data_IF_877720937174
#
_entry.id   IF_877720937174
#
_cell.length_a   1.000
_cell.length_b   1.000
_cell.length_c   1.000
_cell.angle_alpha   90.00
_cell.angle_beta   90.00
_cell.angle_gamma   90.00
#
_symmetry.space_group_name_H-M   'P 1'
#
loop_
_entity.id
_entity.type
_entity.pdbx_description
1 polymer ?
#
# COMPACT_ATOMS: atom_id res chain seq x y z
N UNK A 1 27.01 -9.70 20.47
CA UNK A 1 26.15 -9.20 21.32
C UNK A 1 25.34 -8.03 21.17
N UNK A 2 24.44 -7.49 20.08
CA UNK A 2 23.85 -6.65 19.57
C UNK A 2 23.06 -6.16 21.24
N UNK A 3 23.28 -4.74 21.56
CA UNK A 3 22.70 -4.30 22.08
C UNK A 3 21.50 -3.44 22.20
N UNK A 4 20.43 -3.47 22.65
CA UNK A 4 19.13 -3.10 22.90
C UNK A 4 18.92 -1.57 22.41
N UNK A 5 18.54 -1.45 21.03
CA UNK A 5 17.94 -0.01 20.83
C UNK A 5 17.13 0.74 21.69
N UNK A 6 17.64 1.98 22.22
CA UNK A 6 17.42 2.30 23.52
C UNK A 6 15.88 3.13 22.85
N UNK A 7 14.82 3.21 22.86
CA UNK A 7 13.36 4.16 22.28
C UNK A 7 13.66 5.17 22.24
N UNK A 8 14.46 5.87 23.01
CA UNK A 8 14.66 7.49 23.15
C UNK A 8 15.71 8.22 22.50
N UNK A 9 16.16 7.31 21.96
CA UNK A 9 17.60 7.50 20.74
C UNK A 9 17.37 8.11 19.68
N UNK A 10 16.94 9.52 19.69
CA UNK A 10 16.51 10.11 18.09
C UNK A 10 18.11 10.13 17.15
N UNK A 11 17.71 9.71 16.16
CA UNK A 11 18.86 9.42 15.45
C UNK A 11 19.47 10.86 14.68
N UNK A 12 20.82 11.28 14.86
CA UNK A 12 21.25 12.14 14.47
C UNK A 12 20.91 12.31 13.03
N UNK A 13 21.22 13.90 12.39
CA UNK A 13 21.03 13.75 11.57
C UNK A 13 21.80 14.02 10.31
N UNK A 14 21.33 12.85 9.44
CA UNK A 14 22.14 12.18 8.45
C UNK A 14 22.04 10.21 8.41
N UNK A 15 21.21 9.67 9.26
CA UNK A 15 21.30 8.73 9.08
C UNK A 15 19.62 8.18 8.71
N UNK A 16 19.51 7.92 7.48
CA UNK A 16 17.92 7.83 7.09
C UNK A 16 17.87 6.37 7.03
N UNK A 17 17.41 6.25 8.34
CA UNK A 17 17.57 4.65 8.27
C UNK A 17 15.94 4.40 7.00
N UNK A 18 16.24 3.16 6.66
CA UNK A 18 15.21 2.55 5.94
C UNK A 18 13.84 2.31 6.52
N UNK A 19 12.69 3.03 5.82
CA UNK A 19 11.60 2.74 6.28
C UNK A 19 11.21 1.04 7.06
N UNK A 20 11.23 1.41 8.20
CA UNK A 20 10.65 0.10 8.48
C UNK A 20 9.45 -0.17 8.04
N UNK A 21 8.90 -1.40 7.57
CA UNK A 21 7.92 -2.09 7.01
C UNK A 21 6.99 -2.71 8.11
N UNK A 22 5.80 -2.13 7.90
CA UNK A 22 4.70 -2.75 8.88
C UNK A 22 4.03 -4.03 8.75
N UNK A 23 4.32 -4.99 9.13
CA UNK A 23 3.44 -5.74 8.97
C UNK A 23 1.73 -5.96 9.82
N UNK A 24 0.80 -6.14 8.70
CA UNK A 24 -0.61 -5.80 9.43
C UNK A 24 -1.46 -7.48 9.52
N UNK A 25 -1.86 -7.60 10.75
CA UNK A 25 -2.43 -8.73 10.99
C UNK A 25 -3.75 -8.43 10.66
N UNK A 26 -4.82 -9.67 10.08
CA UNK A 26 -5.76 -8.83 10.37
C UNK A 26 -7.19 -10.30 9.73
N UNK A 27 -8.38 -10.21 10.19
CA UNK A 27 -9.14 -11.57 9.89
C UNK A 27 -9.84 -10.76 9.02
N UNK A 28 -10.21 -11.71 7.68
CA UNK A 28 -11.36 -11.72 6.82
C UNK A 28 -10.71 -10.08 5.60
N UNK A 29 -10.46 -9.04 6.87
CA UNK A 29 -10.27 -7.60 5.57
C UNK A 29 -9.39 -6.49 6.82
N UNK A 30 -8.75 -5.68 6.00
CA UNK A 30 -7.89 -5.16 6.65
C UNK A 30 -8.60 -3.88 6.79
N UNK A 31 -8.30 -3.36 8.21
CA UNK A 31 -9.32 -1.88 8.67
C UNK A 31 -8.60 -0.44 7.19
N UNK A 32 -9.61 -0.19 6.89
CA UNK A 32 -9.27 0.95 5.69
C UNK A 32 -8.36 2.06 6.70
N UNK A 33 -9.10 2.57 7.82
CA UNK A 33 -8.76 3.41 8.70
C UNK A 33 -7.21 3.21 8.74
N UNK A 34 -6.33 2.08 9.01
CA UNK A 34 -5.43 1.71 9.51
C UNK A 34 -4.15 1.36 8.17
N UNK A 35 -4.91 1.18 6.93
CA UNK A 35 -4.12 1.36 5.66
C UNK A 35 -3.95 2.57 5.30
N UNK A 36 -5.15 4.00 5.91
CA UNK A 36 -4.63 4.48 5.17
C UNK A 36 -4.13 5.71 6.21
N UNK A 37 -3.80 5.26 7.37
CA UNK A 37 -3.00 6.25 8.19
C UNK A 37 -1.82 5.20 8.19
N UNK A 38 -1.23 4.38 7.49
CA UNK A 38 0.21 3.86 7.17
C UNK A 38 0.59 4.42 5.70
N UNK A 39 -0.69 4.55 4.66
CA UNK A 39 -0.64 5.38 3.41
C UNK A 39 0.07 6.72 3.33
N UNK A 40 -0.49 7.52 4.68
CA UNK A 40 -0.53 9.16 5.27
C UNK A 40 0.72 9.12 5.39
N UNK A 41 1.11 8.33 5.63
CA UNK A 41 3.18 8.33 6.89
C UNK A 41 4.17 7.87 6.18
N UNK A 42 3.67 7.46 4.75
CA UNK A 42 4.76 7.12 3.56
C UNK A 42 5.26 5.47 3.89
N UNK A 43 4.76 4.85 5.06
CA UNK A 43 5.08 3.69 5.44
C UNK A 43 4.95 1.99 4.86
N UNK A 44 5.62 2.04 4.35
CA UNK A 44 5.70 0.68 3.79
C UNK A 44 4.99 -0.31 4.45
N UNK A 45 3.85 -1.03 3.93
CA UNK A 45 3.16 -2.06 4.58
C UNK A 45 2.70 -2.98 3.91
N UNK A 46 2.97 -4.87 5.19
CA UNK A 46 2.20 -6.31 4.20
C UNK A 46 1.08 -6.53 4.66
N UNK A 47 -0.05 -6.64 4.17
CA UNK A 47 -0.94 -7.55 4.84
C UNK A 47 -1.11 -8.68 5.40
N UNK A 48 -1.09 -9.36 6.33
CA UNK A 48 -1.72 -11.17 6.55
C UNK A 48 -2.83 -11.32 6.56
N UNK A 49 -3.70 -11.84 6.14
CA UNK A 49 -4.81 -11.58 6.22
C UNK A 49 -5.78 -13.21 6.19
N UNK A 50 -6.17 -13.24 7.64
CA UNK A 50 -6.25 -14.72 7.79
C UNK A 50 -7.71 -14.71 7.31
N UNK A 51 -8.45 -15.90 6.72
CA UNK A 51 -10.02 -15.98 6.26
C UNK A 51 -9.99 -17.72 6.53
N UNK A 52 -11.31 -18.36 6.61
CA UNK A 52 -11.77 -18.96 6.73
C UNK A 52 -11.37 -20.35 5.67
N UNK A 53 -10.69 -20.39 4.99
CA UNK A 53 -9.68 -20.52 2.96
C UNK A 53 -8.21 -21.17 3.66
N UNK A 54 -7.48 -19.87 4.25
CA UNK A 54 -6.09 -19.85 4.70
C UNK A 54 -5.66 -18.65 5.29
N UNK A 55 -4.52 -18.50 4.37
CA UNK A 55 -3.39 -16.90 5.27
C UNK A 55 -3.63 -16.50 3.35
N UNK A 56 -3.87 -15.37 3.79
CA UNK A 56 -3.10 -14.56 2.22
C UNK A 56 -2.13 -13.77 2.61
N UNK A 57 -0.40 -13.00 2.09
CA UNK A 57 0.51 -12.48 2.27
C UNK A 57 0.28 -11.95 1.14
N UNK A 58 -0.08 -10.42 1.65
CA UNK A 58 0.82 -9.33 0.73
C UNK A 58 -0.92 -8.84 -0.10
N UNK A 59 -0.95 -7.92 -1.04
CA UNK A 59 0.42 -7.29 -1.58
C UNK A 59 1.30 -6.19 -0.66
N UNK A 60 2.57 -6.65 -0.73
CA UNK A 60 3.57 -5.28 -0.02
C UNK A 60 2.84 -3.87 -0.94
N UNK A 61 2.68 -3.45 -0.15
CA UNK A 61 2.18 -1.91 -0.84
C UNK A 61 3.40 -0.92 -0.59
N UNK A 62 4.02 -0.24 -0.98
CA UNK A 62 4.82 0.73 -1.18
C UNK A 62 4.23 2.34 -1.31
N UNK A 63 3.99 2.58 -0.84
CA UNK A 63 3.47 4.21 -1.12
C UNK A 63 4.11 4.99 -2.05
N UNK A 64 3.13 5.33 -3.31
CA UNK A 64 3.98 6.27 -4.11
C UNK A 64 4.29 5.42 -5.34
N UNK A 65 4.49 3.87 -5.24
CA UNK A 65 5.36 2.97 -6.01
C UNK A 65 4.01 1.64 -6.31
N UNK A 66 3.71 1.51 -5.63
CA UNK A 66 2.53 0.22 -5.85
C UNK A 66 1.18 0.62 -5.69
N UNK A 67 0.05 -0.08 -6.22
CA UNK A 67 -1.14 0.44 -5.85
C UNK A 67 -1.28 -0.24 -4.29
N UNK A 68 -2.33 0.67 -3.78
CA UNK A 68 -2.80 0.24 -2.25
C UNK A 68 -3.87 -0.51 -1.78
N UNK A 69 -4.23 -0.89 -0.79
CA UNK A 69 -5.08 -1.87 -0.02
C UNK A 69 -6.37 -0.81 -0.85
N UNK A 70 -6.62 -0.26 -0.79
CA UNK A 70 -7.68 0.51 -1.19
C UNK A 70 -8.35 0.65 -2.77
N UNK A 71 -7.14 -0.06 -3.59
CA UNK A 71 -7.01 -0.28 -5.01
C UNK A 71 -7.54 -1.95 -5.20
N UNK A 72 -6.84 -3.00 -4.19
CA UNK A 72 -7.55 -3.82 -3.69
C UNK A 72 -8.83 -4.10 -3.84
N UNK A 73 -9.49 -3.39 -2.71
CA UNK A 73 -11.25 -3.10 -2.65
C UNK A 73 -12.00 -2.27 -3.73
N UNK A 74 -11.05 -1.85 -4.10
CA UNK A 74 -12.27 -1.15 -5.46
C UNK A 74 -12.26 -2.13 -6.56
N UNK A 75 -11.15 -3.10 -6.73
CA UNK A 75 -11.27 -3.89 -7.74
C UNK A 75 -12.61 -5.20 -7.15
N UNK A 76 -12.53 -5.21 -6.16
CA UNK A 76 -13.45 -6.17 -5.56
C UNK A 76 -15.03 -5.98 -5.25
N UNK A 77 -14.88 -4.35 -5.66
CA UNK A 77 -15.76 -3.66 -5.94
C UNK A 77 -16.75 -3.53 -6.89
N UNK A 78 -15.99 -3.48 -8.27
CA UNK A 78 -16.34 -4.03 -9.14
C UNK A 78 -16.74 -5.18 -9.87
N UNK A 79 -15.98 -6.58 -9.10
CA UNK A 79 -16.45 -7.82 -9.36
C UNK A 79 -17.77 -7.57 -8.77
N UNK A 80 -17.86 -7.38 -7.14
CA UNK A 80 -19.09 -7.67 -6.07
C UNK A 80 -19.71 -5.98 -5.62
N UNK A 81 -20.64 -5.26 -6.04
CA UNK A 81 -21.14 -4.40 -5.40
C UNK A 81 -21.24 -3.97 -4.17
N UNK A 82 -21.37 -5.76 -3.16
CA UNK A 82 -21.64 -5.73 -2.11
C UNK A 82 -20.89 -5.54 -1.01
N UNK A 83 -19.09 -5.46 -1.75
CA UNK A 83 -18.46 -5.83 -1.04
C UNK A 83 -17.80 -5.09 0.14
N UNK A 84 -18.52 -3.62 -0.06
CA UNK A 84 -17.99 -2.72 1.15
C UNK A 84 -18.74 -2.83 2.64
N UNK A 85 -20.28 -3.54 2.33
CA UNK A 85 -21.44 -4.00 2.92
C UNK A 85 -20.44 -5.12 4.19
N UNK A 86 -20.37 -6.34 2.93
CA UNK A 86 -19.66 -7.45 3.43
C UNK A 86 -18.56 -7.00 4.01
N UNK A 87 -17.56 -6.25 3.55
CA UNK A 87 -16.24 -6.03 4.34
C UNK A 87 -16.58 -5.44 5.91
N UNK A 88 -17.23 -4.33 5.88
CA UNK A 88 -17.90 -4.15 7.03
C UNK A 88 -18.11 -4.32 8.27
N UNK A 89 -19.01 -6.05 7.97
CA UNK A 89 -19.14 -6.92 8.88
C UNK A 89 -18.03 -7.61 8.92
N UNK A 90 -17.51 -8.36 7.80
CA UNK A 90 -16.07 -8.86 8.31
C UNK A 90 -14.87 -8.08 9.22
N UNK A 91 -15.17 -6.90 9.42
CA UNK A 91 -14.15 -6.39 10.41
C UNK A 91 -14.40 -6.67 11.86
N UNK A 92 -15.69 -7.35 12.01
CA UNK A 92 -15.72 -7.48 13.62
C UNK A 92 -15.93 -9.01 13.57
N UNK A 93 -15.36 -9.79 12.85
CA UNK A 93 -15.31 -11.18 12.99
C UNK A 93 -13.94 -11.38 13.30
N UNK A 94 -13.56 -12.81 14.00
CA UNK A 94 -12.61 -13.47 14.03
C UNK A 94 -12.19 -14.93 13.17
N UNK A 95 -11.58 -14.57 12.66
CA UNK A 95 -11.35 -16.20 11.63
C UNK A 95 -11.01 -16.99 12.55
N UNK A 96 -11.65 -18.41 12.00
CA UNK A 96 -10.94 -19.68 12.84
C UNK A 96 -8.94 -19.16 13.15
N UNK A 97 -8.56 -19.95 13.76
CA UNK A 97 -7.17 -19.93 14.35
C UNK A 97 -6.31 -20.84 13.15
N UNK A 98 -5.60 -20.33 12.32
CA UNK A 98 -4.81 -20.91 11.71
C UNK A 98 -4.07 -22.59 12.22
N UNK A 99 -3.92 -23.48 11.52
CA UNK A 99 -2.85 -24.60 11.70
C UNK A 99 -1.58 -23.79 11.99
N UNK A 100 -0.48 -23.96 12.90
CA UNK A 100 0.69 -23.78 13.28
C UNK A 100 1.69 -23.59 11.95
N UNK A 101 1.49 -24.54 11.33
CA UNK A 101 2.11 -24.93 10.23
C UNK A 101 2.02 -23.81 9.19
N UNK A 102 0.69 -23.60 8.85
CA UNK A 102 -0.04 -22.56 7.76
C UNK A 102 0.45 -21.18 8.08
N UNK A 103 0.58 -20.95 9.75
CA UNK A 103 1.36 -19.76 9.96
C UNK A 103 3.33 -19.50 10.08
N UNK A 104 3.37 -20.52 10.30
CA UNK A 104 4.86 -20.65 9.92
C UNK A 104 5.03 -20.61 8.52
N UNK A 105 4.39 -20.71 7.84
CA UNK A 105 4.48 -21.08 5.98
C UNK A 105 4.07 -19.34 5.75
N UNK A 106 2.94 -18.54 6.18
CA UNK A 106 2.67 -17.52 6.03
C UNK A 106 3.79 -16.31 6.39
N UNK A 107 4.58 -16.79 7.23
CA UNK A 107 5.54 -16.03 8.20
C UNK A 107 7.04 -15.99 7.18
N UNK A 108 7.29 -17.09 6.70
CA UNK A 108 8.28 -17.07 5.70
C UNK A 108 8.11 -16.51 4.20
N UNK A 109 7.06 -16.44 4.52
CA UNK A 109 6.74 -15.64 2.57
C UNK A 109 6.58 -14.34 2.99
N UNK A 110 5.93 -14.16 4.23
CA UNK A 110 5.85 -12.27 4.39
C UNK A 110 7.53 -12.10 4.86
N UNK A 111 8.45 -12.74 5.08
CA UNK A 111 9.78 -12.77 5.34
C UNK A 111 10.49 -12.44 4.12
N UNK A 112 9.82 -13.02 2.94
CA UNK A 112 10.64 -13.20 1.57
C UNK A 112 9.84 -11.65 1.28
N UNK A 113 9.12 -11.42 1.06
CA UNK A 113 8.61 -10.10 0.48
C UNK A 113 9.44 -9.11 1.30
N UNK A 114 9.25 -8.83 2.30
CA UNK A 114 10.14 -7.76 3.18
C UNK A 114 11.21 -7.21 2.89
N UNK A 115 12.31 -8.83 2.85
CA UNK A 115 13.34 -8.76 2.50
C UNK A 115 14.16 -8.63 0.57
N UNK A 116 12.96 -8.34 0.08
CA UNK A 116 13.11 -8.10 -1.06
C UNK A 116 13.42 -9.45 -1.89
N UNK A 117 13.38 -10.24 -1.22
CA UNK A 117 13.78 -11.94 -2.33
C UNK A 117 12.72 -12.11 -3.58
N UNK A 118 11.70 -11.83 -2.70
CA UNK A 118 10.35 -12.08 -3.79
C UNK A 118 10.40 -10.98 -4.92
N UNK A 119 11.52 -9.88 -5.00
CA UNK A 119 11.64 -9.13 -6.46
C UNK A 119 11.56 -9.42 -7.74
N UNK A 120 11.74 -10.93 -7.58
CA UNK A 120 11.84 -11.35 -9.02
C UNK A 120 10.15 -11.55 -9.54
N UNK A 121 9.94 -11.90 -8.82
CA UNK A 121 7.94 -11.50 -9.00
C UNK A 121 7.37 -10.35 -9.45
N UNK A 122 7.67 -9.28 -8.70
CA UNK A 122 7.51 -7.68 -8.77
C UNK A 122 8.31 -7.58 -10.09
N UNK A 123 9.62 -7.81 -10.67
CA UNK A 123 10.12 -7.39 -11.92
C UNK A 123 9.22 -7.93 -13.02
N UNK A 124 8.52 -9.46 -13.22
CA UNK A 124 8.22 -9.45 -14.00
C UNK A 124 6.45 -8.79 -13.86
N UNK A 125 5.92 -7.94 -13.11
CA UNK A 125 4.90 -7.68 -13.11
C UNK A 125 5.10 -5.84 -13.87
N UNK A 126 3.91 -5.25 -14.12
CA UNK A 126 3.71 -3.64 -14.79
C UNK A 126 4.11 -3.00 -13.33
N UNK A 127 4.60 -1.93 -14.52
CA UNK A 127 4.89 -1.15 -13.08
C UNK A 127 3.66 -1.06 -12.12
N UNK A 128 3.85 -0.62 -10.88
CA UNK A 128 3.11 -0.07 -9.61
C UNK A 128 2.18 -1.60 -9.28
N UNK A 129 2.26 -2.79 -10.08
CA UNK A 129 1.34 -3.73 -9.44
C UNK A 129 2.24 -4.82 -8.33
N UNK A 130 0.98 -4.70 -7.58
CA UNK A 130 1.67 -5.46 -6.19
C UNK A 130 1.41 -7.03 -6.48
N UNK A 131 2.11 -7.80 -5.78
CA UNK A 131 1.49 -9.19 -5.59
C UNK A 131 0.94 -9.37 -4.01
N UNK A 132 0.14 -10.85 -4.26
CA UNK A 132 -0.15 -11.73 -3.09
C UNK A 132 0.34 -12.98 -3.25
N UNK A 133 0.25 -13.85 -1.97
CA UNK A 133 0.30 -15.05 -2.32
C UNK A 133 -0.84 -15.78 -1.23
N UNK A 134 -1.73 -16.31 -1.46
CA UNK A 134 -2.35 -17.31 -0.54
C UNK A 134 -1.95 -18.64 -0.46
N UNK A 135 -1.69 -18.90 1.19
CA UNK A 135 -1.49 -20.12 1.71
C UNK A 135 -3.04 -20.86 1.73
N UNK A 136 -3.42 -22.31 1.33
CA UNK A 136 -5.51 -22.78 1.83
C UNK A 136 -4.83 -23.80 2.33
N UNK A 137 -5.61 -23.96 3.74
CA UNK A 137 -5.64 -24.69 4.82
C UNK A 137 -5.84 -25.94 3.96
N UNK A 138 -6.51 -26.29 3.02
CA UNK A 138 -6.98 -27.34 2.78
C UNK A 138 -6.20 -27.98 1.60
N UNK A 139 -4.91 -27.21 0.98
CA UNK A 139 -4.10 -27.76 -0.21
C UNK A 139 -3.26 -27.02 -0.17
N UNK A 140 -1.91 -28.00 -0.52
CA UNK A 140 -0.51 -27.54 -0.37
C UNK A 140 -0.19 -26.47 -1.58
N UNK A 141 -1.19 -26.05 -2.64
CA UNK A 141 -1.42 -25.19 -3.88
C UNK A 141 -0.91 -23.32 -2.67
N UNK A 142 -0.08 -22.87 -3.37
CA UNK A 142 -0.25 -21.75 -3.97
C UNK A 142 -0.69 -20.51 -4.49
N UNK A 143 -1.82 -19.97 -4.31
CA UNK A 143 -2.68 -18.89 -5.77
C UNK A 143 -1.86 -17.51 -5.07
N UNK A 144 -1.34 -17.51 -6.75
CA UNK A 144 -0.60 -16.13 -6.65
C UNK A 144 -1.65 -15.18 -7.26
N UNK A 145 -1.93 -13.92 -7.18
CA UNK A 145 -2.85 -12.62 -7.50
C UNK A 145 -1.99 -11.64 -7.60
N UNK A 146 -2.27 -10.74 -8.80
CA UNK A 146 -1.59 -10.10 -9.14
C UNK A 146 -3.01 -8.48 -8.75
N UNK A 147 -2.20 -7.16 -8.23
CA UNK A 147 -3.23 -6.44 -7.92
C UNK A 147 -2.38 -5.04 -8.80
N UNK A 148 -3.02 -4.63 -9.65
CA UNK A 148 -2.71 -3.21 -10.28
C UNK A 148 -3.35 -2.33 -9.26
N UNK A 149 -2.92 -0.96 -9.42
CA UNK A 149 -3.58 0.58 -9.05
C UNK A 149 -4.87 0.51 -10.14
N UNK A 150 -5.65 0.61 -9.01
CA UNK A 150 -7.27 0.93 -9.70
C UNK A 150 -7.39 2.48 -10.21
N UNK A 151 -7.83 2.81 -11.34
CA UNK A 151 -8.28 4.01 -11.95
C UNK A 151 -8.97 5.15 -11.18
N UNK A 152 -9.81 4.62 -10.63
CA UNK A 152 -10.34 5.35 -9.60
C UNK A 152 -9.74 5.78 -8.00
N UNK A 153 -8.57 5.04 -8.19
CA UNK A 153 -8.18 5.60 -6.74
C UNK A 153 -6.86 6.99 -6.77
N UNK A 154 -6.92 7.14 -5.87
CA UNK A 154 -6.01 8.60 -5.72
C UNK A 154 -4.66 8.63 -5.27
N UNK A 155 -4.25 7.21 -5.14
CA UNK A 155 -3.06 6.73 -4.49
C UNK A 155 -1.46 6.92 -4.78
N UNK A 156 -1.77 7.34 -6.04
CA UNK A 156 -0.88 7.71 -7.46
C UNK A 156 -0.50 8.93 -7.80
N UNK A 157 -2.08 10.03 -7.31
CA UNK A 157 -2.06 11.09 -8.52
C UNK A 157 -1.45 12.38 -7.59
N UNK A 158 -1.39 12.19 -6.48
CA UNK A 158 -0.18 13.02 -6.46
C UNK A 158 1.22 13.67 -6.86
N UNK A 159 1.89 12.69 -7.52
CA UNK A 159 3.50 12.67 -7.93
C UNK A 159 3.10 13.25 -9.70
N UNK A 160 1.63 13.06 -10.56
CA UNK A 160 1.05 13.36 -11.62
C UNK A 160 0.83 14.46 -11.97
N UNK A 161 -0.59 15.00 -10.81
CA UNK A 161 -0.98 15.54 -10.81
C UNK A 161 -0.78 17.47 -9.87
N UNK A 162 0.00 17.54 -9.42
CA UNK A 162 1.02 18.11 -8.92
C UNK A 162 2.21 18.99 -9.95
N UNK A 163 2.82 18.02 -10.83
CA UNK A 163 3.46 19.06 -11.96
C UNK A 163 2.52 19.12 -13.02
N UNK A 164 1.43 18.20 -13.13
CA UNK A 164 0.65 18.92 -13.97
C UNK A 164 -0.15 19.80 -13.89
N UNK A 165 -0.37 20.27 -12.79
CA UNK A 165 -1.05 21.95 -12.55
C UNK A 165 -0.39 23.19 -12.86
N UNK A 166 1.55 23.03 -12.18
CA UNK A 166 2.56 23.64 -12.02
C UNK A 166 2.32 24.01 -13.69
N UNK A 167 2.33 23.37 -14.60
CA UNK A 167 2.72 23.36 -15.87
C UNK A 167 1.71 24.02 -16.45
N UNK A 168 0.59 24.27 -16.04
CA UNK A 168 -0.56 25.21 -16.79
C UNK A 168 -0.48 26.06 -16.61
N UNK A 169 -0.77 26.96 -15.68
CA UNK A 169 -0.41 28.27 -14.83
C UNK A 169 0.63 29.02 -15.72
N UNK A 170 0.62 29.61 -16.76
CA UNK A 170 1.34 30.44 -17.58
C UNK A 170 1.00 31.53 -16.79
N UNK A 171 1.96 32.11 -16.06
CA UNK A 171 1.62 33.61 -15.99
C UNK A 171 1.39 34.15 -17.33
N UNK A 172 0.10 34.76 -17.51
CA UNK A 172 0.19 35.85 -18.81
C UNK A 172 -0.03 37.26 -18.02
N UNK A 173 1.60 37.89 -17.84
CA UNK A 173 1.92 39.21 -17.27
C UNK A 173 1.34 39.94 -18.45
N UNK A 174 0.16 40.61 -18.66
CA UNK A 174 -0.30 41.64 -19.32
C UNK A 174 0.36 42.94 -18.53
N UNK A 175 1.28 43.34 -19.05
CA UNK A 175 2.32 44.95 -18.91
C UNK A 175 1.76 46.04 -19.77
N UNK A 176 0.62 46.70 -18.87
CA UNK A 176 -0.16 48.03 -18.91
C UNK A 176 0.74 48.79 -18.93
N UNK A 177 1.56 49.31 -20.09
CA UNK A 177 1.94 51.04 -19.41
C UNK A 177 1.30 51.42 -19.91
N UNK A 178 0.55 52.17 -18.71
CA UNK A 178 -0.06 53.40 -19.30
C UNK A 178 1.11 54.50 -19.54
N UNK A 179 0.87 54.89 -20.56
CA UNK A 179 2.11 56.42 -20.61
C UNK A 179 1.64 57.39 -20.04
N UNK A 180 1.56 58.11 -18.97
CA UNK A 180 0.98 60.21 -19.19
C UNK A 180 1.56 60.57 -19.74
N UNK A 181 0.87 61.53 -20.65
CA UNK A 181 1.19 62.76 -21.19
C UNK A 181 1.19 63.59 -20.52
N UNK A 182 2.17 64.90 -19.95
CA UNK A 182 2.33 66.00 -19.69
C UNK A 182 1.94 66.45 -20.57
N UNK A 183 1.05 67.97 -20.36
CA UNK A 183 0.89 69.10 -20.99
C UNK A 183 1.88 69.79 -20.79
N UNK A 184 1.88 70.77 -21.81
CA UNK A 184 2.69 71.62 -21.51
C UNK A 184 2.12 73.03 -20.46
#
# INVERSE_FOLDING_TARGET
GTAPLDPNEVPGPGVIAPPATAVVLAHFAVNPRLSGALLSRDTPHLPLVVDGSGIRVGPLVVPGVTGCLHCVDLHRIDQDPAWPVLATQLLEQSAPEPAPTLMLEAAALAARFITGSASTLHRRAAPGTGVSVSVLAADVRREWQRHQPHPSCGCRSLAESVTAHVSRVRPSVTTTTRAMRVPA
#
